data_IF_152525406037
#
_entry.id   IF_152525406037
#
_cell.length_a   1.000
_cell.length_b   1.000
_cell.length_c   1.000
_cell.angle_alpha   90.00
_cell.angle_beta   90.00
_cell.angle_gamma   90.00
#
_symmetry.space_group_name_H-M   'P 1'
#
loop_
_entity.id
_entity.type
_entity.pdbx_description
1 polymer ?
#
# COMPACT_ATOMS: atom_id res chain seq x y z
N UNK A 1 -12.46 11.13 -9.84
CA UNK A 1 -13.58 11.59 -8.40
C UNK A 1 -12.38 12.87 -7.66
N UNK A 2 -11.36 13.68 -8.31
CA UNK A 2 -11.01 14.87 -8.18
C UNK A 2 -10.59 15.58 -9.52
N UNK A 3 -10.18 14.93 -10.46
CA UNK A 3 -9.88 15.77 -11.65
C UNK A 3 -10.85 15.10 -12.64
N UNK A 4 -12.37 14.71 -12.13
CA UNK A 4 -13.34 14.05 -13.33
C UNK A 4 -12.93 13.10 -14.53
N UNK A 5 -11.97 11.97 -13.95
CA UNK A 5 -11.85 10.82 -14.89
C UNK A 5 -12.94 9.90 -14.19
N UNK A 6 -13.08 9.00 -15.62
CA UNK A 6 -13.81 7.95 -15.21
C UNK A 6 -12.94 6.87 -14.41
N UNK A 7 -13.65 6.54 -13.71
CA UNK A 7 -13.42 5.68 -12.68
C UNK A 7 -14.20 3.89 -12.65
N UNK A 8 -13.93 3.49 -12.49
CA UNK A 8 -14.34 1.28 -12.13
C UNK A 8 -14.14 0.95 -11.04
N UNK A 9 -13.00 -0.11 -10.68
CA UNK A 9 -12.07 -0.39 -9.99
C UNK A 9 -10.97 0.71 -9.11
N UNK A 10 -10.93 1.46 -9.48
CA UNK A 10 -10.02 2.32 -9.56
C UNK A 10 -10.29 3.22 -7.47
N UNK A 11 -11.49 3.21 -7.50
CA UNK A 11 -12.14 3.53 -6.31
C UNK A 11 -12.07 2.58 -5.08
N UNK A 12 -11.83 1.33 -5.60
CA UNK A 12 -11.97 0.13 -4.20
C UNK A 12 -9.86 0.43 -4.14
N UNK A 13 -9.12 0.05 -5.27
CA UNK A 13 -8.12 0.16 -4.64
C UNK A 13 -7.23 1.82 -4.40
N UNK A 14 -8.17 2.61 -4.37
CA UNK A 14 -7.49 3.92 -3.31
C UNK A 14 -8.10 3.46 -2.09
N UNK A 15 -9.10 3.04 -2.08
CA UNK A 15 -9.71 2.32 -0.71
C UNK A 15 -8.42 1.51 0.42
N UNK A 16 -8.59 0.66 -0.78
CA UNK A 16 -7.14 -0.44 0.12
C UNK A 16 -5.96 0.57 0.47
N UNK A 17 -5.53 1.15 -0.18
CA UNK A 17 -3.91 2.10 -0.17
C UNK A 17 -4.55 3.30 0.82
N UNK A 18 -6.03 3.86 1.04
CA UNK A 18 -5.70 4.14 2.43
C UNK A 18 -6.32 3.14 4.06
N UNK A 19 -6.75 2.27 3.83
CA UNK A 19 -6.51 1.28 5.05
C UNK A 19 -5.24 0.79 4.90
N UNK A 20 -4.15 0.07 3.64
CA UNK A 20 -2.66 0.27 4.44
C UNK A 20 -2.37 1.52 4.82
N UNK A 21 -2.45 2.77 4.47
CA UNK A 21 -1.78 4.00 5.12
C UNK A 21 -2.08 4.37 6.27
N UNK A 22 -3.72 3.97 6.93
CA UNK A 22 -3.94 3.74 8.37
C UNK A 22 -3.09 2.91 9.10
N UNK A 23 -3.63 1.61 8.90
CA UNK A 23 -2.61 0.75 9.23
C UNK A 23 -1.07 0.90 9.52
N UNK A 24 -0.34 1.54 8.77
CA UNK A 24 1.05 2.16 8.90
C UNK A 24 1.21 3.76 9.98
N UNK A 25 0.26 4.68 9.79
CA UNK A 25 0.64 5.90 9.82
C UNK A 25 -0.41 6.33 11.07
N UNK A 26 -1.50 5.40 11.09
CA UNK A 26 -2.42 5.86 12.40
C UNK A 26 -3.12 7.48 12.11
N UNK A 27 -3.30 7.82 10.86
CA UNK A 27 -3.51 9.04 10.65
C UNK A 27 -4.88 8.65 8.73
N UNK A 28 -5.55 9.45 8.22
CA UNK A 28 -6.30 9.29 6.83
C UNK A 28 -4.77 9.27 5.90
N UNK A 29 -5.03 9.39 4.88
CA UNK A 29 -4.23 8.95 4.31
C UNK A 29 -4.20 10.92 3.40
N UNK A 30 -3.55 11.28 2.96
CA UNK A 30 -3.28 12.66 2.09
C UNK A 30 -2.38 12.07 1.03
N UNK A 31 -3.07 12.31 -0.40
CA UNK A 31 -2.42 12.12 -1.53
C UNK A 31 -1.83 13.77 -1.85
N UNK A 32 -0.44 13.51 -2.93
CA UNK A 32 0.16 14.77 -3.20
C UNK A 32 0.45 14.33 -4.76
N UNK A 33 0.16 15.04 -5.79
CA UNK A 33 0.56 15.29 -6.99
C UNK A 33 2.28 15.63 -7.32
N UNK A 34 2.72 14.67 -7.85
CA UNK A 34 4.27 15.16 -8.23
C UNK A 34 4.57 15.27 -9.83
N UNK A 35 5.19 16.58 -9.88
CA UNK A 35 5.34 16.39 -11.64
C UNK A 35 6.24 16.05 -12.02
N UNK A 36 6.86 15.60 -12.50
CA UNK A 36 8.35 15.12 -13.29
C UNK A 36 8.78 16.20 -14.32
N UNK A 37 10.11 16.16 -14.97
CA UNK A 37 10.60 17.27 -15.52
C UNK A 37 10.08 17.07 -16.96
N UNK A 38 9.47 15.85 -17.08
CA UNK A 38 9.08 15.79 -19.01
C UNK A 38 7.70 15.88 -18.57
N UNK A 39 6.55 16.37 -17.52
CA UNK A 39 5.17 16.71 -17.83
C UNK A 39 4.55 15.86 -17.42
N UNK A 40 5.39 14.53 -16.67
CA UNK A 40 4.36 13.46 -16.19
C UNK A 40 3.84 13.66 -14.92
N UNK A 41 3.16 12.84 -14.58
CA UNK A 41 2.94 13.04 -12.52
C UNK A 41 2.38 11.91 -12.19
N UNK A 42 2.83 11.74 -10.89
CA UNK A 42 2.31 10.44 -9.83
C UNK A 42 2.13 11.09 -8.91
N UNK A 43 1.02 10.09 -8.22
CA UNK A 43 0.60 10.38 -7.07
C UNK A 43 0.90 9.66 -6.11
N UNK A 44 1.31 10.12 -5.07
CA UNK A 44 1.72 9.06 -3.94
C UNK A 44 1.60 9.74 -2.51
N UNK A 45 1.54 9.02 -1.14
CA UNK A 45 1.21 9.61 0.15
C UNK A 45 2.34 10.96 0.26
N UNK A 46 1.60 11.75 1.07
CA UNK A 46 2.22 12.88 1.52
C UNK A 46 3.10 12.31 2.96
N UNK A 47 2.47 11.60 3.75
CA UNK A 47 2.92 11.14 5.25
C UNK A 47 4.86 10.48 4.73
N UNK A 48 5.80 10.50 5.74
CA UNK A 48 7.04 10.18 5.51
C UNK A 48 7.13 8.67 6.02
N UNK A 49 7.50 7.86 5.10
CA UNK A 49 8.15 6.89 5.91
C UNK A 49 9.05 6.24 6.73
N UNK A 50 8.83 5.46 7.78
CA UNK A 50 9.75 5.51 9.08
C UNK A 50 10.98 4.64 8.56
N UNK A 51 11.84 4.87 9.06
CA UNK A 51 13.49 4.39 8.71
C UNK A 51 13.55 2.85 8.27
N UNK A 52 13.26 2.51 9.78
CA UNK A 52 13.01 1.62 9.79
C UNK A 52 11.70 0.42 8.95
N UNK A 53 11.27 0.64 8.00
CA UNK A 53 10.29 -0.05 7.50
C UNK A 53 10.90 -0.59 5.95
N UNK A 54 10.38 -1.15 5.44
CA UNK A 54 10.84 -1.31 4.32
C UNK A 54 10.30 -0.55 3.14
N UNK A 55 10.73 0.40 3.17
CA UNK A 55 10.28 1.98 2.43
C UNK A 55 10.01 1.29 0.71
N UNK A 56 11.27 0.58 0.43
CA UNK A 56 10.98 1.13 -1.38
C UNK A 56 9.77 -0.72 -1.47
N UNK A 57 9.42 -1.51 -0.45
CA UNK A 57 8.38 -2.31 -0.71
C UNK A 57 6.94 -1.45 -0.56
N UNK A 58 7.09 -0.36 0.23
CA UNK A 58 5.49 0.61 0.56
C UNK A 58 5.40 1.60 -0.54
N UNK A 59 6.67 2.05 -1.46
CA UNK A 59 6.75 2.74 -2.08
C UNK A 59 6.20 2.32 -3.46
N UNK A 60 7.08 1.13 -3.62
CA UNK A 60 6.20 0.13 -4.95
C UNK A 60 5.00 0.14 -4.75
N UNK A 61 3.92 -0.62 -4.23
CA UNK A 61 2.43 -0.50 -3.73
C UNK A 61 1.97 0.66 -3.98
N UNK A 62 2.38 1.69 -3.03
CA UNK A 62 1.65 3.10 -3.31
C UNK A 62 1.42 3.38 -4.65
N UNK A 63 2.74 3.48 -4.97
CA UNK A 63 2.66 3.86 -6.38
C UNK A 63 2.47 3.66 -7.82
N UNK A 64 2.33 2.09 -7.63
CA UNK A 64 1.34 0.81 -8.57
C UNK A 64 0.27 1.12 -8.36
N UNK A 65 -0.54 1.24 -7.21
CA UNK A 65 -2.06 1.16 -7.14
C UNK A 65 -2.31 2.42 -7.37
N UNK A 66 -2.15 3.67 -6.83
CA UNK A 66 -2.79 5.12 -6.93
C UNK A 66 -2.49 5.47 -8.25
N UNK A 67 -1.60 5.16 -8.70
CA UNK A 67 -1.30 5.63 -10.51
C UNK A 67 -1.77 4.56 -11.81
N UNK A 68 -2.65 3.78 -10.90
CA UNK A 68 -3.22 2.91 -12.05
C UNK A 68 -3.74 3.70 -13.20
N UNK A 69 -3.89 3.42 -14.54
CA UNK A 69 -4.44 3.77 -15.74
C UNK A 69 -5.75 2.61 -16.08
N UNK A 70 -6.20 3.50 -16.68
CA UNK A 70 -8.12 2.36 -16.96
C UNK A 70 -7.24 2.00 -18.25
N UNK A 71 -7.79 0.05 -17.98
CA UNK A 71 -6.89 -0.78 -18.87
C UNK A 71 -7.37 -2.15 -18.09
N UNK A 72 -7.35 -3.23 -18.87
CA UNK A 72 -7.25 -4.82 -18.56
C UNK A 72 -5.99 -5.28 -17.52
N UNK A 73 -4.93 -4.47 -17.29
CA UNK A 73 -3.88 -4.85 -16.36
C UNK A 73 -4.31 -5.14 -15.11
N UNK A 74 -5.56 -4.62 -14.17
CA UNK A 74 -5.29 -4.40 -13.07
C UNK A 74 -4.85 -5.60 -12.06
N UNK A 75 -5.51 -6.41 -12.69
CA UNK A 75 -5.50 -8.18 -12.30
C UNK A 75 -3.96 -8.87 -11.70
N UNK A 76 -3.36 -8.27 -13.30
CA UNK A 76 -1.48 -8.81 -13.10
C UNK A 76 -0.67 -7.94 -12.60
N UNK A 77 -1.01 -6.58 -12.07
CA UNK A 77 -0.89 -5.62 -11.58
C UNK A 77 -0.99 -5.93 -9.86
N UNK A 78 -2.11 -6.15 -9.35
CA UNK A 78 -2.77 -6.84 -8.17
C UNK A 78 -1.33 -7.77 -7.64
N UNK A 79 -1.98 -8.38 -8.63
CA UNK A 79 -0.63 -10.31 -8.37
C UNK A 79 0.58 -9.55 -8.07
N UNK A 80 1.14 -8.95 -8.68
CA UNK A 80 2.65 -8.60 -8.82
C UNK A 80 2.93 -7.76 -7.42
N UNK A 81 1.86 -7.19 -7.00
CA UNK A 81 1.93 -6.18 -5.81
C UNK A 81 2.00 -7.43 -4.65
N UNK A 82 0.83 -8.02 -4.66
CA UNK A 82 0.63 -9.13 -3.49
C UNK A 82 2.03 -10.06 -3.64
N UNK A 83 2.66 -11.00 -4.38
CA UNK A 83 3.87 -11.36 -5.12
C UNK A 83 4.91 -10.46 -3.97
N UNK A 84 5.18 -9.75 -4.40
CA UNK A 84 6.44 -8.79 -4.02
C UNK A 84 6.20 -8.74 -2.07
N UNK A 85 5.30 -8.88 -1.40
CA UNK A 85 4.93 -8.99 -0.23
C UNK A 85 5.16 -10.48 -0.07
N UNK A 86 4.46 -11.02 -0.49
CA UNK A 86 5.00 -12.88 -0.15
C UNK A 86 6.36 -13.37 -0.52
N UNK A 87 6.77 -12.89 -0.97
CA UNK A 87 8.35 -12.86 -1.71
C UNK A 87 9.35 -12.30 -0.08
N UNK A 88 9.06 -10.92 0.16
CA UNK A 88 9.51 -10.14 1.19
C UNK A 88 9.31 -11.02 2.35
N UNK A 89 7.95 -11.49 2.88
CA UNK A 89 8.22 -12.47 4.10
C UNK A 89 8.54 -13.51 4.25
N UNK A 90 8.45 -14.34 2.63
CA UNK A 90 9.37 -15.59 2.64
C UNK A 90 10.93 -15.26 3.09
N UNK A 91 11.19 -14.20 2.40
CA UNK A 91 12.61 -13.96 2.51
C UNK A 91 13.36 -14.15 3.70
N UNK A 92 12.88 -13.90 4.72
CA UNK A 92 13.47 -14.68 5.95
C UNK A 92 12.38 -14.97 7.26
N UNK A 93 12.66 -16.42 7.26
CA UNK A 93 11.95 -17.32 8.39
C UNK A 93 11.68 -16.26 9.87
N UNK A 94 12.32 -15.23 9.92
CA UNK A 94 12.22 -14.36 11.32
C UNK A 94 11.17 -13.57 11.33
N UNK A 95 10.91 -13.33 9.89
CA UNK A 95 10.02 -12.25 9.41
C UNK A 95 8.54 -12.80 9.33
N UNK A 96 8.49 -14.28 9.23
CA UNK A 96 6.92 -15.42 9.83
C UNK A 96 7.11 -15.73 11.20
N UNK A 97 8.11 -15.34 11.87
CA UNK A 97 8.25 -16.18 13.26
C UNK A 97 7.22 -14.59 14.09
N UNK A 98 7.90 -13.11 13.73
CA UNK A 98 7.65 -12.09 14.15
C UNK A 98 6.10 -11.87 13.96
N UNK A 99 5.61 -12.41 12.72
CA UNK A 99 4.62 -12.44 12.35
C UNK A 99 3.79 -13.06 12.98
N UNK A 100 3.76 -13.92 13.11
CA UNK A 100 2.74 -15.26 14.17
C UNK A 100 2.67 -14.55 15.74
N UNK A 101 4.42 -14.04 16.38
CA UNK A 101 3.75 -13.71 17.67
C UNK A 101 3.10 -12.49 17.73
N UNK A 102 2.95 -11.83 16.37
CA UNK A 102 2.36 -10.27 16.53
C UNK A 102 0.61 -10.60 16.71
N UNK A 103 0.32 -11.44 15.53
CA UNK A 103 -1.18 -12.18 15.46
C UNK A 103 -1.60 -12.86 16.79
N UNK A 104 -0.73 -13.38 17.47
CA UNK A 104 -1.14 -13.93 18.75
C UNK A 104 -0.95 -13.09 19.91
N UNK A 105 -0.59 -12.08 19.87
CA UNK A 105 -0.98 -11.09 21.09
C UNK A 105 -2.35 -10.18 20.10
N UNK A 106 -2.31 -9.87 19.10
CA UNK A 106 -3.60 -9.33 18.63
C UNK A 106 -4.91 -10.47 19.34
N UNK A 107 -4.70 -11.15 18.99
CA UNK A 107 -5.87 -12.39 19.24
C UNK A 107 -5.78 -12.42 20.55
N UNK A 108 -4.95 -12.11 21.52
CA UNK A 108 -4.88 -11.81 22.91
C UNK A 108 -5.82 -10.41 23.51
N UNK A 109 -5.48 -9.59 22.78
CA UNK A 109 -5.55 -8.42 23.07
C UNK A 109 -7.35 -8.24 22.84
N UNK A 110 -7.66 -8.86 21.91
CA UNK A 110 -9.35 -9.52 20.91
C UNK A 110 -10.33 -9.67 21.89
N UNK A 111 -10.15 -10.66 22.55
CA UNK A 111 -10.27 -11.49 23.76
C UNK A 111 -10.32 -11.16 24.79
N UNK A 112 -9.56 -10.35 25.58
CA UNK A 112 -9.40 -9.82 26.91
C UNK A 112 -10.42 -8.39 26.73
N UNK A 113 -10.82 -7.92 26.31
CA UNK A 113 -12.02 -6.69 25.39
C UNK A 113 -13.15 -7.47 25.79
#
# INVERSE_FOLDING_TARGET
MQEDKPWRYQADIYGLCVVVHMMLHGTYMEIEKRISSDGSYLYRPKSTFKRYWNVDLWKNMFTKLLNMGPGNHDITLLRSVRQSFEDYMSSNKQLIQKLKEALVRQRSSLCSA
#
